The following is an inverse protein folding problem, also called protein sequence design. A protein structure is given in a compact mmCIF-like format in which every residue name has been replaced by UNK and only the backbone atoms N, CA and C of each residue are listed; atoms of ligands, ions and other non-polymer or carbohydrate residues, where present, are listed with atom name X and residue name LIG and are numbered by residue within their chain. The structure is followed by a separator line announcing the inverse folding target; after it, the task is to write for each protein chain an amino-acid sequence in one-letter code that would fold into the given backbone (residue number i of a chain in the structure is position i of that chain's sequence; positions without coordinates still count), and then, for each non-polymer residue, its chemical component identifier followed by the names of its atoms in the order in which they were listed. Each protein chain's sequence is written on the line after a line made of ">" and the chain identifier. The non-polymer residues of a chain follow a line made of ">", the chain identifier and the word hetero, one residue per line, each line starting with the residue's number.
data_IF_308785793768
#
_entry.id   IF_308785793768
#
_cell.length_a   1.000
_cell.length_b   1.000
_cell.length_c   1.000
_cell.angle_alpha   90.00
_cell.angle_beta   90.00
_cell.angle_gamma   90.00
#
_symmetry.space_group_name_H-M   'P 1'
#
loop_
_entity.id
_entity.type
_entity.pdbx_description
1 polymer ?
#
# COMPACT_ATOMS: atom_id res chain seq x y z
N UNK A 1 -30.87 -10.37 4.98
CA UNK A 1 -29.61 -10.35 4.33
C UNK A 1 -29.33 -8.65 4.06
N UNK A 2 -28.89 -7.90 4.72
CA UNK A 2 -28.07 -6.60 4.80
C UNK A 2 -28.01 -6.04 3.71
N UNK A 3 -28.84 -4.83 3.38
CA UNK A 3 -28.52 -4.63 1.73
C UNK A 3 -27.10 -3.28 1.84
N UNK A 4 -25.94 -3.54 1.02
CA UNK A 4 -24.95 -2.30 1.36
C UNK A 4 -25.41 -1.67 -0.45
N UNK A 5 -24.34 -1.08 -0.44
CA UNK A 5 -24.25 0.14 -1.83
C UNK A 5 -23.57 0.43 -1.99
N UNK A 6 -23.03 0.14 -3.15
CA UNK A 6 -21.78 0.74 -4.02
C UNK A 6 -22.23 2.12 -4.15
N UNK A 7 -20.90 3.02 -3.59
CA UNK A 7 -21.23 4.36 -3.94
C UNK A 7 -19.85 4.34 -5.60
N UNK A 8 -19.70 5.51 -6.38
CA UNK A 8 -19.01 6.01 -7.36
C UNK A 8 -18.84 7.10 -6.64
N UNK A 9 -17.83 7.81 -6.50
CA UNK A 9 -17.38 8.91 -6.51
C UNK A 9 -16.43 9.57 -7.41
N UNK A 10 -15.51 10.54 -7.65
CA UNK A 10 -14.38 10.77 -8.32
C UNK A 10 -13.62 9.83 -9.19
N UNK A 11 -14.70 8.48 -9.83
CA UNK A 11 -13.66 7.48 -10.78
C UNK A 11 -13.53 6.09 -9.94
N UNK A 12 -13.58 6.08 -8.45
CA UNK A 12 -13.94 5.24 -8.04
C UNK A 12 -15.26 4.72 -7.63
N UNK A 13 -15.02 2.92 -7.47
CA UNK A 13 -15.94 2.44 -7.02
C UNK A 13 -15.33 1.73 -5.07
N UNK A 14 -16.47 2.50 -4.41
CA UNK A 14 -16.45 1.91 -2.78
C UNK A 14 -17.64 1.26 -2.54
N UNK A 15 -17.53 0.16 -1.47
CA UNK A 15 -18.78 -0.36 -0.75
C UNK A 15 -17.86 -0.64 0.29
N UNK A 16 -18.61 -0.47 1.91
CA UNK A 16 -18.17 -1.19 3.26
C UNK A 16 -18.53 -2.16 3.14
N UNK A 17 -17.66 -3.03 2.83
CA UNK A 17 -17.50 -4.63 3.05
C UNK A 17 -17.15 -4.58 4.33
N UNK A 18 -17.92 -4.94 5.57
CA UNK A 18 -17.47 -6.01 6.80
C UNK A 18 -16.87 -7.23 6.75
N UNK A 19 -15.92 -7.60 5.87
CA UNK A 19 -15.56 -8.76 5.76
C UNK A 19 -14.38 -8.75 6.48
N UNK A 20 -14.05 -9.42 7.90
CA UNK A 20 -12.89 -8.73 8.62
C UNK A 20 -11.56 -10.12 8.25
N UNK A 21 -10.61 -9.65 8.91
CA UNK A 21 -9.20 -10.85 8.65
C UNK A 21 -9.61 -12.26 8.43
N UNK A 22 -9.93 -12.53 9.45
CA UNK A 22 -10.41 -13.53 10.47
C UNK A 22 -11.39 -14.74 9.32
N UNK A 23 -12.47 -13.76 8.88
CA UNK A 23 -13.22 -14.26 8.07
C UNK A 23 -12.65 -14.37 6.85
N UNK A 24 -12.01 -13.72 6.67
CA UNK A 24 -11.57 -14.01 5.01
C UNK A 24 -10.14 -15.23 5.49
N UNK A 25 -9.38 -15.32 6.20
CA UNK A 25 -8.72 -16.54 6.67
C UNK A 25 -9.66 -17.40 6.90
N UNK A 26 -11.07 -17.82 7.06
CA UNK A 26 -11.44 -18.96 7.33
C UNK A 26 -12.87 -19.36 5.83
N UNK A 27 -12.33 -18.40 4.93
CA UNK A 27 -12.98 -18.55 3.41
C UNK A 27 -11.32 -18.93 2.93
N UNK A 28 -10.50 -18.72 2.63
CA UNK A 28 -9.33 -18.90 2.18
C UNK A 28 -8.69 -20.22 2.31
N UNK A 29 -9.11 -21.02 3.48
CA UNK A 29 -8.43 -22.15 4.07
C UNK A 29 -9.62 -23.19 3.62
N UNK A 30 -10.82 -22.73 3.10
CA UNK A 30 -12.59 -23.67 2.52
C UNK A 30 -12.01 -23.72 0.92
N UNK A 31 -11.57 -24.59 0.44
CA UNK A 31 -11.32 -25.16 -0.69
C UNK A 31 -12.96 -24.77 -1.75
N UNK A 32 -14.03 -24.95 -1.32
CA UNK A 32 -15.23 -25.14 -2.09
C UNK A 32 -15.43 -23.62 -2.01
N UNK A 33 -15.06 -22.52 -1.52
CA UNK A 33 -14.84 -21.33 -1.96
C UNK A 33 -13.83 -20.94 -2.51
N UNK A 34 -12.67 -21.03 -1.83
CA UNK A 34 -11.38 -20.63 -2.68
C UNK A 34 -10.68 -21.77 -3.31
N UNK A 35 -11.14 -22.50 -4.59
CA UNK A 35 -10.46 -23.15 -5.17
C UNK A 35 -9.32 -22.71 -5.85
N UNK A 36 -8.50 -23.49 -6.72
CA UNK A 36 -6.86 -23.55 -7.05
C UNK A 36 -7.16 -21.99 -7.97
N UNK A 37 -8.11 -21.83 -8.51
CA UNK A 37 -8.00 -21.29 -9.82
C UNK A 37 -8.47 -19.87 -9.60
N UNK A 38 -9.37 -19.56 -8.00
CA UNK A 38 -9.87 -18.27 -7.65
C UNK A 38 -8.26 -18.08 -6.59
N UNK A 39 -7.92 -18.98 -6.31
CA UNK A 39 -6.24 -18.37 -4.98
C UNK A 39 -5.69 -17.88 -6.40
N UNK A 40 -5.41 -18.70 -6.96
CA UNK A 40 -4.44 -18.40 -8.20
C UNK A 40 -4.52 -16.69 -9.18
N UNK A 41 -6.10 -16.79 -9.15
CA UNK A 41 -6.28 -15.53 -9.89
C UNK A 41 -6.06 -14.41 -8.86
N UNK A 42 -6.50 -14.20 -7.14
CA UNK A 42 -6.23 -13.47 -6.44
C UNK A 42 -4.32 -13.30 -6.05
N UNK A 43 -3.41 -14.45 -6.49
CA UNK A 43 -2.31 -13.86 -6.17
C UNK A 43 -1.60 -13.42 -7.51
N UNK A 44 -2.52 -13.63 -8.60
CA UNK A 44 -2.04 -12.51 -9.46
C UNK A 44 -1.89 -11.08 -9.37
N UNK A 45 -2.91 -10.69 -8.74
CA UNK A 45 -2.90 -9.20 -8.17
C UNK A 45 -2.22 -9.03 -7.20
N UNK A 46 -1.85 -9.86 -6.08
CA UNK A 46 -1.30 -9.71 -4.66
C UNK A 46 0.25 -9.55 -4.97
N UNK A 47 0.43 -10.42 -6.32
CA UNK A 47 2.19 -9.91 -6.44
C UNK A 47 2.43 -8.69 -7.33
N UNK A 48 1.17 -8.12 -7.79
CA UNK A 48 1.20 -6.57 -8.37
C UNK A 48 2.04 -5.57 -7.41
N UNK A 49 2.43 -4.68 -7.85
CA UNK A 49 2.59 -3.06 -6.74
C UNK A 49 1.55 -2.84 -6.52
N UNK A 50 1.12 -2.48 -5.01
CA UNK A 50 0.23 -2.31 -4.47
C UNK A 50 -0.94 -2.91 -4.17
N UNK A 51 -0.54 -4.15 -4.72
CA UNK A 51 -2.01 -5.44 -4.79
C UNK A 51 -3.03 -4.83 -6.06
N UNK A 52 -2.12 -4.37 -6.95
CA UNK A 52 -3.31 -3.33 -8.03
C UNK A 52 -2.61 -3.62 -9.60
N UNK A 53 -3.70 -3.54 -10.57
CA UNK A 53 -3.72 -3.98 -12.04
C UNK A 53 -4.50 -3.94 -12.79
N UNK A 54 -4.79 -3.76 -14.08
CA UNK A 54 -5.81 -3.67 -14.96
C UNK A 54 -5.64 -5.54 -15.26
N UNK A 55 -7.16 -5.35 -15.51
CA UNK A 55 -7.23 -6.96 -16.47
C UNK A 55 -5.99 -7.30 -17.63
N UNK A 56 -5.33 -6.51 -18.14
CA UNK A 56 -4.98 -6.58 -19.55
C UNK A 56 -3.28 -6.49 -19.37
N UNK A 57 -3.25 -6.01 -17.95
CA UNK A 57 -1.60 -5.98 -17.40
C UNK A 57 -1.53 -7.44 -16.97
N UNK A 58 -1.87 -7.64 -16.56
CA UNK A 58 -2.22 -9.23 -15.59
C UNK A 58 -1.85 -10.35 -16.58
N UNK A 59 -2.71 -9.68 -17.75
CA UNK A 59 -3.11 -11.19 -19.18
C UNK A 59 -1.21 -10.96 -19.91
N UNK A 60 -0.93 -10.02 -19.96
CA UNK A 60 0.19 -9.30 -20.57
C UNK A 60 1.21 -9.99 -19.50
N UNK A 61 1.62 -10.30 -18.44
CA UNK A 61 2.63 -10.53 -16.97
C UNK A 61 2.51 -12.08 -17.13
N UNK A 62 0.84 -12.90 -17.03
CA UNK A 62 1.21 -13.86 -16.82
C UNK A 62 0.63 -14.83 -18.09
N UNK A 63 1.54 -15.84 -19.08
CA UNK A 63 0.80 -16.21 -19.96
C UNK A 63 0.00 -16.84 -20.01
N UNK A 64 -1.23 -16.86 -20.65
CA UNK A 64 -2.58 -17.82 -20.69
C UNK A 64 -2.72 -17.63 -22.25
N UNK A 65 -2.97 -19.13 -22.40
CA UNK A 65 -3.55 -19.61 -23.64
C UNK A 65 -4.94 -19.49 -24.21
N UNK A 66 -5.50 -18.29 -23.18
CA UNK A 66 -7.22 -17.90 -23.13
C UNK A 66 -7.09 -16.90 -24.16
N UNK A 67 -7.85 -16.90 -25.20
CA UNK A 67 -8.14 -15.68 -26.36
C UNK A 67 -9.00 -14.34 -25.73
N UNK A 68 -9.01 -14.26 -24.31
CA UNK A 68 -9.73 -13.12 -23.89
C UNK A 68 -9.83 -13.39 -21.93
N UNK A 69 -9.52 -12.03 -21.22
CA UNK A 69 -9.25 -12.35 -20.19
C UNK A 69 -10.57 -12.82 -19.37
N UNK A 70 -10.66 -13.70 -18.64
CA UNK A 70 -11.39 -15.08 -17.61
C UNK A 70 -11.90 -14.39 -16.54
N UNK A 71 -11.47 -13.48 -16.11
CA UNK A 71 -11.27 -12.83 -15.15
C UNK A 71 -12.58 -12.42 -14.10
N UNK A 72 -13.33 -11.53 -15.12
CA UNK A 72 -14.71 -11.51 -14.85
C UNK A 72 -15.69 -12.36 -14.12
N UNK A 73 -15.83 -13.67 -14.98
CA UNK A 73 -16.21 -14.47 -14.44
C UNK A 73 -15.82 -15.58 -13.24
N UNK A 74 -14.53 -15.29 -13.35
CA UNK A 74 -13.97 -15.97 -11.95
C UNK A 74 -14.23 -15.02 -10.63
N UNK A 75 -14.39 -13.74 -11.03
CA UNK A 75 -14.30 -13.09 -10.17
C UNK A 75 -16.17 -13.20 -9.36
N UNK A 76 -17.36 -13.50 -10.32
CA UNK A 76 -18.54 -13.45 -10.65
C UNK A 76 -18.59 -14.76 -9.40
N UNK A 77 -17.79 -16.10 -10.07
CA UNK A 77 -17.97 -17.60 -9.33
C UNK A 77 -17.75 -17.18 -7.80
N UNK A 78 -16.22 -16.47 -7.43
CA UNK A 78 -15.83 -16.44 -6.21
C UNK A 78 -16.45 -15.40 -5.49
N UNK A 79 -17.57 -14.18 -5.74
CA UNK A 79 -17.96 -13.45 -4.92
C UNK A 79 -19.41 -14.16 -4.74
N UNK A 80 -19.86 -15.31 -5.40
CA UNK A 80 -21.29 -15.72 -5.41
C UNK A 80 -21.22 -16.78 -4.22
N UNK A 81 -19.94 -17.43 -4.19
CA UNK A 81 -19.36 -18.25 -2.96
C UNK A 81 -18.88 -17.72 -1.63
N UNK A 82 -18.40 -16.13 -1.91
CA UNK A 82 -18.76 -15.54 -0.62
C UNK A 82 -19.90 -15.37 0.32
N UNK A 83 -20.35 -14.87 -0.89
CA UNK A 83 -21.86 -13.92 -0.35
C UNK A 83 -22.29 -15.01 0.23
N UNK A 84 -22.91 -16.59 -0.09
CA UNK A 84 -23.33 -17.57 0.21
C UNK A 84 -22.51 -18.40 1.39
N UNK A 85 -21.83 -18.23 1.65
CA UNK A 85 -21.14 -18.49 2.81
C UNK A 85 -20.93 -17.75 4.41
N UNK A 86 -20.95 -16.10 3.98
CA UNK A 86 -21.18 -15.37 5.13
C UNK A 86 -22.45 -15.10 5.65
N UNK A 87 -23.45 -15.58 3.88
CA UNK A 87 -25.12 -15.26 4.62
C UNK A 87 -25.49 -14.07 5.16
N UNK A 88 -24.98 -12.87 5.18
CA UNK A 88 -25.16 -11.66 5.81
C UNK A 88 -25.81 -10.57 4.98
N UNK A 89 -25.02 -10.33 3.95
CA UNK A 89 -24.92 -9.30 3.17
C UNK A 89 -25.31 -9.17 1.67
N UNK A 90 -25.78 -8.40 0.97
CA UNK A 90 -25.54 -8.55 -0.61
C UNK A 90 -25.10 -7.05 -0.68
N UNK A 91 -24.47 -6.47 -1.73
CA UNK A 91 -23.88 -5.14 -2.59
C UNK A 91 -25.12 -5.10 -3.68
N UNK A 92 -25.57 -3.75 -3.25
CA UNK A 92 -26.50 -3.43 -4.30
C UNK A 92 -25.48 -2.25 -5.34
N UNK A 93 -24.89 -2.54 -6.77
CA UNK A 93 -24.38 -1.50 -7.42
C UNK A 93 -25.34 0.01 -8.10
N UNK A 94 -24.73 0.62 -8.64
CA UNK A 94 -25.39 2.40 -8.59
C UNK A 94 -26.19 2.26 -9.76
N UNK A 95 -26.75 0.97 -10.31
CA UNK A 95 -27.69 0.88 -11.33
C UNK A 95 -28.82 -0.27 -10.95
N UNK A 96 -28.76 -0.54 -9.12
CA UNK A 96 -29.98 -1.09 -9.22
C UNK A 96 -29.75 -2.92 -9.23
N UNK A 97 -28.41 -3.61 -9.79
CA UNK A 97 -27.94 -4.46 -10.12
C UNK A 97 -27.30 -4.89 -9.13
N UNK A 98 -27.04 -6.13 -8.82
CA UNK A 98 -25.56 -6.18 -7.85
C UNK A 98 -24.69 -6.40 -8.18
N UNK A 99 -23.59 -5.91 -7.25
CA UNK A 99 -22.13 -5.69 -7.95
C UNK A 99 -21.38 -6.90 -7.38
N UNK A 100 -20.85 -7.26 -8.21
CA UNK A 100 -20.08 -8.65 -7.42
C UNK A 100 -18.44 -8.10 -7.24
N UNK A 101 -17.88 -7.51 -8.28
CA UNK A 101 -16.29 -7.28 -8.11
C UNK A 101 -16.07 -6.70 -6.47
N UNK A 102 -16.57 -6.11 -6.20
CA UNK A 102 -16.67 -5.21 -5.10
C UNK A 102 -16.22 -5.85 -3.80
N UNK A 103 -16.62 -7.32 -3.94
CA UNK A 103 -16.38 -8.28 -3.37
C UNK A 103 -15.11 -8.72 -2.57
N UNK A 104 -14.36 -9.08 -3.43
CA UNK A 104 -12.72 -9.69 -3.42
C UNK A 104 -11.89 -8.05 -3.35
N UNK A 105 -12.49 -7.40 -4.80
CA UNK A 105 -11.63 -6.29 -4.87
C UNK A 105 -12.07 -5.03 -4.70
N UNK A 106 -11.31 -3.66 -4.42
CA UNK A 106 -11.88 -2.62 -4.92
C UNK A 106 -11.31 -2.44 -6.46
N UNK A 107 -12.02 -1.40 -6.58
CA UNK A 107 -11.78 -0.54 -8.31
C UNK A 107 -12.22 0.75 -8.71
N UNK A 108 -11.39 0.77 -9.87
CA UNK A 108 -11.69 2.42 -10.46
C UNK A 108 -11.44 2.52 -12.05
N UNK A 109 -11.83 3.45 -12.66
CA UNK A 109 -11.01 3.91 -13.93
C UNK A 109 -9.75 4.49 -13.86
N UNK A 110 -8.86 4.13 -14.53
CA UNK A 110 -7.33 4.56 -14.55
C UNK A 110 -8.01 6.43 -14.83
N UNK A 111 -6.84 7.30 -14.04
CA UNK A 111 -6.80 8.63 -13.80
C UNK A 111 -8.71 8.80 -13.53
N UNK A 112 -8.91 8.45 -13.59
CA UNK A 112 -10.29 8.24 -12.36
C UNK A 112 -11.35 8.83 -13.52
N UNK A 113 -11.03 8.24 -14.92
CA UNK A 113 -12.25 9.17 -16.30
C UNK A 113 -12.71 7.56 -16.63
N UNK A 114 -14.32 7.81 -16.70
CA UNK A 114 -14.68 6.42 -17.26
C UNK A 114 -14.15 6.21 -18.57
N UNK A 115 -14.04 5.03 -19.10
CA UNK A 115 -13.96 4.43 -20.58
C UNK A 115 -12.31 4.17 -20.90
N UNK A 116 -11.82 4.45 -19.52
CA UNK A 116 -10.22 4.10 -19.64
C UNK A 116 -10.32 2.76 -18.81
N UNK A 117 -9.13 2.34 -18.91
CA UNK A 117 -8.62 0.63 -18.24
C UNK A 117 -9.15 0.99 -16.54
N UNK A 118 -9.84 -0.39 -16.37
CA UNK A 118 -10.69 -0.54 -14.95
C UNK A 118 -9.06 -1.19 -14.44
N UNK A 119 -8.75 -0.72 -13.65
CA UNK A 119 -7.82 -1.00 -12.58
C UNK A 119 -8.69 -1.57 -11.31
N UNK A 120 -8.10 -3.25 -10.37
CA UNK A 120 -8.83 -3.69 -9.81
C UNK A 120 -7.59 -3.91 -8.56
N UNK A 121 -8.32 -3.47 -7.44
CA UNK A 121 -6.91 -3.85 -5.70
C UNK A 121 -7.19 -4.71 -5.43
N UNK A 122 -6.71 -5.41 -4.53
CA UNK A 122 -7.02 -6.88 -3.50
C UNK A 122 -7.48 -6.23 -2.33
N UNK A 123 -8.58 -6.53 -1.87
CA UNK A 123 -8.94 -5.54 -0.44
C UNK A 123 -7.70 -6.13 0.52
N UNK A 124 -7.16 -4.88 1.11
CA UNK A 124 -6.34 -5.05 2.25
C UNK A 124 -6.57 -5.65 3.21
N UNK A 125 -7.81 -6.16 3.92
CA UNK A 125 -8.37 -7.01 4.75
C UNK A 125 -7.36 -8.55 4.04
N UNK A 126 -8.10 -9.11 2.91
CA UNK A 126 -7.59 -10.37 2.28
C UNK A 126 -6.03 -10.80 1.65
N UNK A 127 -5.51 -9.45 1.48
CA UNK A 127 -3.66 -9.56 1.63
C UNK A 127 -3.58 -9.53 2.45
N UNK A 128 -3.72 -9.18 4.04
CA UNK A 128 -3.67 -9.67 5.08
C UNK A 128 -3.40 -11.18 5.52
N UNK A 129 -5.01 -11.23 5.46
CA UNK A 129 -5.17 -12.81 5.32
C UNK A 129 -4.56 -14.03 4.50
N UNK A 130 -4.35 -13.39 3.21
CA UNK A 130 -3.34 -14.20 2.49
C UNK A 130 -1.45 -13.93 3.12
N UNK A 131 -1.14 -12.99 3.86
CA UNK A 131 0.07 -13.28 4.49
C UNK A 131 -0.14 -13.90 5.76
N UNK A 132 -1.08 -13.57 6.53
CA UNK A 132 -1.04 -14.40 7.85
C UNK A 132 -1.69 -15.60 8.04
N UNK A 133 -1.68 -16.48 6.98
CA UNK A 133 -1.98 -17.67 6.55
C UNK A 133 -0.68 -18.45 5.87
N UNK A 134 0.54 -17.62 5.69
CA UNK A 134 1.02 -17.59 4.86
C UNK A 134 1.03 -18.73 3.46
N UNK A 135 0.14 -18.44 2.99
CA UNK A 135 -0.21 -19.07 1.52
C UNK A 135 0.85 -18.28 0.19
N UNK A 136 1.48 -17.05 0.34
CA UNK A 136 2.54 -17.17 -0.30
C UNK A 136 4.13 -16.92 -0.01
N UNK A 137 5.01 -17.43 0.00
CA UNK A 137 6.23 -17.37 0.55
C UNK A 137 6.47 -15.39 1.30
N UNK A 138 6.64 -15.94 2.58
CA UNK A 138 7.81 -14.73 3.22
C UNK A 138 8.14 -14.11 2.08
N UNK A 139 8.23 -12.89 2.07
CA UNK A 139 8.98 -11.98 0.82
C UNK A 139 10.32 -11.86 0.75
N UNK A 140 10.51 -13.43 -0.03
CA UNK A 140 12.10 -13.15 -0.27
C UNK A 140 12.09 -12.69 -1.70
N UNK A 141 11.83 -11.21 -1.33
CA UNK A 141 13.15 -10.06 -2.48
C UNK A 141 14.09 -11.26 -2.22
N UNK A 142 14.21 -11.66 -3.85
CA UNK A 142 15.80 -12.41 -4.03
C UNK A 142 16.95 -11.17 -3.11
N UNK A 143 17.94 -11.76 -2.61
CA UNK A 143 18.77 -10.68 -1.92
C UNK A 143 19.28 -9.90 -3.29
N UNK A 144 19.87 -9.28 -2.98
CA UNK A 144 20.28 -8.41 -4.03
C UNK A 144 21.14 -8.75 -4.92
N UNK A 145 21.69 -9.58 -3.93
CA UNK A 145 23.17 -10.88 -4.65
C UNK A 145 22.69 -11.69 -5.52
N UNK A 146 21.45 -11.97 -5.40
CA UNK A 146 20.79 -13.17 -6.22
C UNK A 146 20.32 -12.50 -7.53
N UNK A 147 19.46 -11.07 -7.01
CA UNK A 147 18.90 -10.22 -8.80
C UNK A 147 20.48 -9.89 -9.11
N UNK A 148 21.51 -9.54 -8.68
CA UNK A 148 22.63 -9.12 -9.48
C UNK A 148 23.24 -9.99 -10.70
N UNK A 149 23.05 -11.71 -9.86
CA UNK A 149 23.95 -12.38 -10.17
C UNK A 149 22.82 -13.04 -11.66
N UNK A 150 21.14 -13.11 -11.91
CA UNK A 150 20.69 -13.21 -12.39
C UNK A 150 20.60 -12.39 -13.91
N UNK A 151 20.79 -11.06 -13.30
CA UNK A 151 20.59 -10.08 -14.82
C UNK A 151 21.58 -9.81 -15.61
N UNK A 152 21.54 -10.28 -16.99
CA UNK A 152 22.23 -9.74 -17.91
C UNK A 152 22.45 -8.15 -18.14
N UNK A 153 23.75 -7.70 -18.30
CA UNK A 153 23.88 -5.93 -18.10
C UNK A 153 22.93 -5.80 -19.69
N UNK A 154 21.74 -5.64 -20.08
CA UNK A 154 20.90 -5.13 -20.98
C UNK A 154 20.35 -3.78 -20.58
N UNK A 155 20.45 -3.08 -21.77
CA UNK A 155 20.29 -1.16 -21.73
C UNK A 155 18.40 -1.49 -22.28
N UNK A 156 18.14 -1.39 -21.01
CA UNK A 156 16.24 -1.44 -21.29
C UNK A 156 15.90 0.46 -21.00
N UNK A 157 15.00 0.77 -21.92
CA UNK A 157 14.41 1.84 -22.12
C UNK A 157 14.22 2.51 -20.62
N UNK A 158 14.30 3.17 -20.17
CA UNK A 158 13.48 3.56 -18.65
C UNK A 158 13.38 5.01 -19.08
N UNK A 159 12.44 5.93 -18.38
CA UNK A 159 12.23 7.27 -18.05
C UNK A 159 10.63 7.73 -19.05
N UNK A 160 9.71 6.37 -19.08
CA UNK A 160 8.60 6.49 -19.15
C UNK A 160 7.79 7.70 -17.94
N UNK A 161 7.21 8.81 -18.80
CA UNK A 161 6.41 9.33 -17.71
C UNK A 161 5.33 8.68 -17.46
N UNK A 162 5.10 8.65 -15.73
CA UNK A 162 3.94 8.05 -15.14
C UNK A 162 3.66 8.93 -14.12
N UNK A 163 2.34 9.70 -14.05
CA UNK A 163 1.69 10.53 -13.58
C UNK A 163 1.12 9.78 -12.47
N UNK A 164 1.11 9.76 -10.81
CA UNK A 164 0.83 9.60 -10.05
C UNK A 164 0.17 10.63 -8.93
N UNK A 165 -1.17 10.51 -8.87
CA UNK A 165 -2.16 11.25 -7.46
C UNK A 165 -1.75 10.74 -6.20
N UNK A 166 -1.35 11.61 -5.53
CA UNK A 166 -1.42 11.46 -3.80
C UNK A 166 -2.12 12.14 -3.18
N UNK A 167 -2.64 11.50 -2.09
CA UNK A 167 -3.54 12.27 -1.11
C UNK A 167 -2.45 12.97 -0.06
N UNK A 168 -2.17 14.17 -0.29
CA UNK A 168 -1.48 14.82 0.90
C UNK A 168 -2.25 15.68 1.84
N UNK A 169 -1.76 15.18 3.05
CA UNK A 169 -2.31 15.82 4.33
C UNK A 169 -1.91 17.26 4.27
N UNK A 170 -2.51 18.39 4.45
CA UNK A 170 -2.14 19.65 4.84
C UNK A 170 -0.77 19.72 6.19
N UNK A 171 0.32 20.24 5.54
CA UNK A 171 1.31 20.41 6.02
C UNK A 171 1.54 22.06 6.60
N UNK A 172 1.40 22.74 7.68
CA UNK A 172 1.64 23.77 8.17
C UNK A 172 3.08 24.28 8.10
N UNK A 173 3.77 25.00 6.85
CA UNK A 173 5.01 25.31 6.95
C UNK A 173 5.64 25.88 8.73
N UNK A 174 4.80 26.94 8.96
CA UNK A 174 5.29 27.35 10.25
C UNK A 174 5.76 26.38 11.49
N UNK A 175 4.98 24.86 11.51
CA UNK A 175 5.34 23.84 12.39
C UNK A 175 6.61 23.43 12.09
N UNK A 176 7.15 23.32 10.66
CA UNK A 176 8.40 22.93 10.29
C UNK A 176 9.35 23.84 11.05
N UNK A 177 9.50 24.90 10.83
CA UNK A 177 10.07 26.27 10.98
C UNK A 177 10.51 26.31 12.05
N UNK A 178 9.39 26.33 12.99
CA UNK A 178 9.30 26.04 14.65
C UNK A 178 10.12 25.07 14.78
N UNK A 179 9.96 23.84 14.31
CA UNK A 179 11.01 22.61 14.86
C UNK A 179 12.49 22.68 14.74
N UNK A 180 12.60 23.72 13.35
CA UNK A 180 13.97 23.74 12.91
C UNK A 180 14.19 24.65 14.35
N UNK A 181 13.71 25.40 13.91
CA UNK A 181 14.26 26.68 15.37
C UNK A 181 14.51 26.44 16.63
N UNK A 182 13.56 25.26 17.11
CA UNK A 182 13.67 24.83 18.79
C UNK A 182 14.91 23.32 18.49
N UNK A 183 15.63 22.36 16.97
CA UNK A 183 15.79 21.05 17.75
C UNK A 183 17.64 21.07 16.15
N UNK A 184 16.81 22.80 16.14
CA UNK A 184 18.36 22.62 14.88
C UNK A 184 18.05 22.27 13.38
N UNK A 185 19.34 21.78 13.22
CA UNK A 185 19.88 21.00 11.94
C UNK A 185 20.59 19.78 11.82
N UNK A 186 21.11 19.77 12.72
CA UNK A 186 21.30 18.37 13.19
C UNK A 186 20.98 17.06 13.13
N UNK A 187 21.08 15.66 12.74
CA UNK A 187 20.28 15.02 12.99
C UNK A 187 19.95 14.25 14.45
N UNK A 188 18.60 14.57 14.83
CA UNK A 188 18.63 13.67 16.73
C UNK A 188 18.99 12.12 16.24
N UNK A 189 18.90 11.63 15.33
CA UNK A 189 19.39 10.24 15.09
C UNK A 189 20.40 9.35 14.91
N UNK A 190 21.47 10.31 14.33
CA UNK A 190 22.98 9.73 14.21
C UNK A 190 24.18 10.92 14.16
N UNK A 191 23.41 12.54 14.53
CA UNK A 191 24.65 13.09 14.72
C UNK A 191 24.55 14.02 13.39
N UNK A 192 24.44 13.24 12.00
CA UNK A 192 24.63 14.27 10.68
C UNK A 192 24.71 15.29 10.71
N UNK A 193 25.40 16.31 10.22
CA UNK A 193 24.82 17.60 10.14
C UNK A 193 25.27 18.22 8.62
N UNK A 194 24.37 18.59 7.51
CA UNK A 194 24.76 18.95 6.21
C UNK A 194 25.53 19.66 5.88
N UNK A 195 25.39 21.06 7.19
CA UNK A 195 26.67 22.51 6.79
C UNK A 195 28.16 21.79 7.01
N UNK A 196 27.80 21.05 8.14
CA UNK A 196 29.30 20.27 8.07
C UNK A 196 29.74 19.71 7.01
N UNK A 197 29.22 18.60 6.13
CA UNK A 197 29.46 17.65 5.63
C UNK A 197 29.44 18.44 4.17
N UNK A 198 28.30 18.91 3.66
CA UNK A 198 28.20 19.90 2.17
C UNK A 198 28.57 21.08 2.10
N UNK A 199 29.18 21.98 3.70
CA UNK A 199 28.79 23.29 3.06
C UNK A 199 27.85 23.91 3.03
N UNK A 200 27.82 25.16 2.34
CA UNK A 200 26.64 26.06 2.62
C UNK A 200 25.41 25.17 1.47
N UNK A 201 25.50 24.99 0.53
CA UNK A 201 24.43 23.88 0.01
C UNK A 201 23.88 23.29 1.54
N UNK A 202 24.29 22.69 2.59
CA UNK A 202 23.67 21.86 3.56
C UNK A 202 23.23 22.71 4.25
N UNK A 203 23.00 24.30 4.48
CA UNK A 203 22.62 24.83 5.48
C UNK A 203 21.02 25.01 5.37
N UNK A 204 20.82 25.06 6.56
CA UNK A 204 19.03 24.87 6.86
C UNK A 204 18.58 23.97 6.83
N UNK A 205 19.20 22.88 6.08
CA UNK A 205 18.84 21.35 5.33
C UNK A 205 18.43 20.28 6.20
N UNK A 206 17.51 20.02 6.92
CA UNK A 206 16.79 18.80 7.70
C UNK A 206 15.49 18.23 7.34
N UNK A 207 15.67 17.76 7.60
CA UNK A 207 13.79 16.58 7.17
C UNK A 207 13.26 16.62 8.62
N UNK A 208 11.50 17.54 8.96
CA UNK A 208 11.02 17.56 10.05
C UNK A 208 10.13 15.70 10.28
N UNK A 209 10.10 14.91 10.97
CA UNK A 209 9.68 14.09 11.30
C UNK A 209 8.54 14.13 12.46
N UNK A 210 7.55 14.01 12.31
CA UNK A 210 6.23 13.64 13.10
C UNK A 210 6.27 12.17 13.92
N UNK A 211 6.20 12.58 15.35
CA UNK A 211 7.05 11.02 16.20
C UNK A 211 5.29 10.58 16.26
N UNK A 212 4.31 10.65 16.16
CA UNK A 212 3.25 10.32 15.82
C UNK A 212 2.66 10.26 14.49
N UNK A 213 2.13 9.35 14.17
CA UNK A 213 1.67 9.63 12.52
C UNK A 213 0.44 10.13 12.61
N UNK A 214 -0.18 11.70 11.47
CA UNK A 214 -1.29 12.01 11.45
C UNK A 214 -2.26 11.21 10.81
N UNK A 215 -2.36 10.27 10.54
CA UNK A 215 -3.69 9.32 10.25
C UNK A 215 -4.08 8.46 11.32
N UNK A 216 -3.58 8.70 12.28
CA UNK A 216 -4.27 7.99 13.58
C UNK A 216 -5.19 8.96 14.81
N UNK A 217 -5.18 10.72 14.50
CA UNK A 217 -6.24 11.16 14.71
C UNK A 217 -7.49 11.39 14.19
N UNK A 218 -7.63 11.39 12.89
CA UNK A 218 -9.03 11.26 12.11
C UNK A 218 -9.44 12.57 12.32
N UNK A 219 -8.49 13.38 11.79
CA UNK A 219 -8.74 15.26 11.38
C UNK A 219 -7.65 16.05 11.39
N UNK A 220 -7.67 17.41 11.56
CA UNK A 220 -6.55 18.36 11.95
C UNK A 220 -6.45 18.58 13.30
N UNK A 221 -5.08 18.03 13.64
CA UNK A 221 -5.39 18.33 14.95
C UNK A 221 -3.65 19.51 15.35
N UNK A 222 -3.86 19.75 16.48
CA UNK A 222 -2.64 20.60 17.25
C UNK A 222 -1.50 20.37 17.05
N UNK A 223 -0.44 20.44 16.55
CA UNK A 223 0.82 20.07 16.29
C UNK A 223 1.59 20.90 17.83
N UNK A 224 2.46 20.21 18.33
CA UNK A 224 3.36 20.93 19.05
C UNK A 224 4.57 20.53 18.44
N UNK A 225 5.81 21.89 18.13
CA UNK A 225 6.45 21.66 17.40
C UNK A 225 7.81 21.05 18.18
N UNK A 226 7.69 20.99 19.73
CA UNK A 226 8.90 20.79 20.54
C UNK A 226 8.66 19.41 20.90
N UNK A 227 7.33 18.88 20.98
CA UNK A 227 7.30 17.53 21.12
C UNK A 227 6.37 16.40 20.28
N UNK A 228 6.33 16.73 19.32
CA UNK A 228 5.74 16.28 18.19
C UNK A 228 6.38 15.70 17.18
N UNK A 229 7.34 16.76 16.97
CA UNK A 229 8.21 16.69 16.29
C UNK A 229 9.58 16.71 15.88
N UNK A 230 10.57 15.42 15.20
CA UNK A 230 11.82 15.41 15.30
C UNK A 230 12.18 15.99 14.08
N UNK A 231 13.83 16.70 14.38
CA UNK A 231 14.98 16.54 13.35
C UNK A 231 15.54 15.58 13.02
N UNK A 232 15.48 14.94 11.50
CA UNK A 232 16.14 13.91 11.30
C UNK A 232 17.17 13.75 9.53
N UNK A 233 18.13 13.51 9.46
CA UNK A 233 18.31 13.68 8.08
C UNK A 233 17.69 12.52 7.37
N UNK A 234 17.73 12.43 5.72
CA UNK A 234 17.06 11.94 5.25
C UNK A 234 17.27 10.43 5.17
N UNK A 235 18.84 9.52 5.44
CA UNK A 235 18.73 8.50 5.63
C UNK A 235 17.98 7.94 6.48
N UNK A 236 18.31 8.72 7.82
CA UNK A 236 17.59 8.47 8.83
C UNK A 236 15.53 8.43 9.03
N UNK A 237 15.51 9.25 8.80
CA UNK A 237 13.90 9.24 7.90
C UNK A 237 13.59 8.09 7.28
N UNK A 238 14.29 7.89 6.31
CA UNK A 238 13.85 6.59 5.21
C UNK A 238 13.82 5.32 6.32
N UNK A 239 15.04 5.08 6.86
CA UNK A 239 14.94 3.91 8.00
C UNK A 239 13.66 4.00 9.37
N UNK A 240 13.44 4.93 9.62
CA UNK A 240 12.22 4.81 10.13
C UNK A 240 11.00 4.27 10.10
N UNK A 241 11.01 4.95 8.36
CA UNK A 241 9.76 4.35 7.64
C UNK A 241 9.70 2.78 6.61
N UNK A 242 11.30 2.48 7.12
CA UNK A 242 11.52 1.23 6.53
C UNK A 242 10.75 0.17 6.22
N UNK A 243 10.06 -0.33 7.18
CA UNK A 243 8.63 -1.56 7.63
C UNK A 243 7.72 -1.24 7.98
N UNK A 244 6.59 -1.34 6.98
CA UNK A 244 5.56 -1.14 6.63
C UNK A 244 4.72 -1.70 8.06
N UNK A 245 5.02 -2.26 8.64
CA UNK A 245 4.52 -3.12 9.97
C UNK A 245 4.63 -1.91 11.27
N UNK A 246 5.91 -1.30 10.84
CA UNK A 246 6.23 -0.70 12.39
C UNK A 246 7.25 0.68 11.78
N UNK A 247 7.00 1.84 12.49
CA UNK A 247 7.29 3.27 12.69
C UNK A 247 8.65 2.94 14.07
N UNK A 248 9.58 3.46 13.59
CA UNK A 248 10.84 3.46 14.98
C UNK A 248 10.65 4.60 15.12
N UNK A 249 10.92 4.29 16.68
CA UNK A 249 10.98 5.73 17.80
C UNK A 249 12.24 6.41 17.56
N UNK A 250 12.54 7.35 17.38
CA UNK A 250 13.72 8.14 17.43
C UNK A 250 14.83 6.91 18.25
N UNK A 251 14.78 6.41 19.92
CA UNK A 251 15.29 5.66 20.81
C UNK A 251 15.34 4.66 20.12
N UNK A 252 14.78 4.08 19.64
CA UNK A 252 14.92 2.65 18.78
C UNK A 252 16.30 2.60 17.53
N UNK A 253 15.75 3.93 16.45
CA UNK A 253 16.19 4.14 15.80
C UNK A 253 18.35 4.49 16.38
N UNK A 254 18.39 4.87 17.12
CA UNK A 254 19.55 5.32 18.18
C UNK A 254 19.94 4.31 18.67
N UNK A 255 19.70 3.20 19.04
CA UNK A 255 19.89 1.71 19.63
C UNK A 255 20.57 0.97 18.79
N UNK A 256 20.04 1.09 17.46
CA UNK A 256 20.17 0.50 16.28
C UNK A 256 21.45 1.05 15.90
N UNK A 257 21.68 2.11 15.86
CA UNK A 257 23.04 3.30 15.10
C UNK A 257 23.80 2.85 16.32
N UNK A 258 23.70 2.55 17.32
CA UNK A 258 24.72 2.18 18.61
C UNK A 258 25.21 1.01 18.02
N UNK A 259 24.22 -0.05 18.58
CA UNK A 259 24.57 -1.71 18.22
C UNK A 259 25.54 -2.07 16.87
N UNK A 260 25.73 -1.11 15.94
CA UNK A 260 25.91 -1.07 14.89
C UNK A 260 27.02 -0.18 14.58
N UNK A 261 27.36 0.80 15.42
CA UNK A 261 29.19 1.31 15.48
C UNK A 261 29.80 0.29 15.75
N UNK A 262 30.59 0.00 14.48
CA UNK A 262 31.82 -0.16 14.49
C UNK A 262 32.99 0.85 14.12
#
# INVERSE_FOLDING_TARGET
>A
MEKRYLRYSDGRYEADIDITVEAWKSMLQNPKIFGPKYLDMILKWYYEIDHRATSQAIMAKYPSELKGTPYNGYVIGLTNRIIKYLNRFEVIGTQGNESKFIVPFEGWYEDYKEGNHFVWKVRDELVQAIEELGLVDEKKFPSEEEELKSCSIENRKDGKIIMRYTTQYERNSINRRNAIRIHGTVCQGCGFDFEKVYGEIGKDYIEVHHIKPLYEGGGSVPINAETDLICVCANCHRMIHRRKDKVLSLKELQKLLLANKN
#
